data_IF_288053555860
#
_entry.id   IF_288053555860
#
_cell.length_a   1.000
_cell.length_b   1.000
_cell.length_c   1.000
_cell.angle_alpha   90.00
_cell.angle_beta   90.00
_cell.angle_gamma   90.00
#
_symmetry.space_group_name_H-M   'P 1'
#
loop_
_entity.id
_entity.type
_entity.pdbx_description
1 polymer ?
2 non-polymer ?
3 non-polymer ?
4 non-polymer ?
5 water ?
#
# COMPACT_ATOMS: atom_id res chain seq x y z
N UNK A 28 11.06 17.54 -9.56
CA UNK A 28 11.38 16.32 -10.30
C UNK A 28 10.59 15.05 -9.98
N UNK A 29 9.59 14.73 -10.79
CA UNK A 29 8.87 13.50 -10.53
C UNK A 29 9.57 12.24 -11.07
N UNK A 30 9.22 11.13 -10.48
CA UNK A 30 9.76 9.87 -10.86
C UNK A 30 8.67 8.86 -11.25
N UNK A 31 9.11 7.67 -11.71
CA UNK A 31 8.20 6.58 -12.04
C UNK A 31 8.45 5.59 -10.96
N UNK A 32 7.36 5.12 -10.38
CA UNK A 32 7.39 4.16 -9.30
C UNK A 32 6.53 3.01 -9.71
N UNK A 33 7.11 1.83 -9.52
CA UNK A 33 6.37 0.68 -9.90
C UNK A 33 6.21 -0.24 -8.79
N UNK A 34 4.97 -0.65 -8.60
CA UNK A 34 4.76 -1.63 -7.56
C UNK A 34 4.31 -2.88 -8.18
N UNK A 35 5.18 -3.88 -8.13
CA UNK A 35 4.82 -5.15 -8.73
C UNK A 35 5.07 -6.38 -7.82
N UNK A 36 4.96 -7.63 -8.32
CA UNK A 36 5.18 -8.83 -7.47
C UNK A 36 3.89 -9.51 -6.99
N UNK A 37 3.88 -10.74 -6.48
CA UNK A 37 2.66 -11.43 -6.07
C UNK A 37 2.13 -11.14 -4.69
N UNK A 38 2.94 -10.58 -3.81
CA UNK A 38 2.42 -10.26 -2.47
C UNK A 38 1.44 -9.05 -2.50
N UNK A 39 0.50 -9.06 -1.54
CA UNK A 39 -0.52 -8.04 -1.32
C UNK A 39 0.12 -6.72 -1.01
N UNK A 40 -0.31 -5.59 -1.61
CA UNK A 40 0.32 -4.33 -1.17
C UNK A 40 0.70 -3.36 -2.23
N UNK A 41 0.40 -3.65 -3.44
CA UNK A 41 0.86 -2.73 -4.49
C UNK A 41 -0.06 -1.49 -4.65
N UNK A 42 -1.37 -1.81 -4.77
CA UNK A 42 -2.42 -0.86 -4.87
C UNK A 42 -2.42 -0.10 -3.52
N UNK A 43 -2.36 -0.87 -2.42
CA UNK A 43 -2.30 -0.24 -1.12
C UNK A 43 -1.21 0.79 -1.00
N UNK A 44 -0.03 0.44 -1.53
CA UNK A 44 1.10 1.39 -1.48
C UNK A 44 0.94 2.61 -2.37
N UNK A 45 0.40 2.39 -3.57
CA UNK A 45 0.17 3.51 -4.45
C UNK A 45 -0.67 4.55 -3.73
N UNK A 46 -1.78 4.03 -3.05
CA UNK A 46 -2.77 4.83 -2.26
C UNK A 46 -2.20 5.59 -1.10
N UNK A 47 -1.34 4.92 -0.35
CA UNK A 47 -0.62 5.53 0.75
C UNK A 47 0.34 6.60 0.25
N UNK A 48 0.76 6.49 -0.96
CA UNK A 48 1.69 7.55 -1.36
C UNK A 48 0.81 8.74 -1.71
N UNK A 49 -0.28 8.42 -2.40
CA UNK A 49 -1.27 9.34 -2.83
C UNK A 49 -1.78 10.07 -1.60
N UNK A 50 -2.12 9.34 -0.57
CA UNK A 50 -2.59 9.95 0.68
C UNK A 50 -1.58 10.84 1.26
N UNK A 51 -0.38 10.32 1.23
CA UNK A 51 0.70 11.07 1.74
C UNK A 51 0.76 12.38 0.97
N UNK A 52 0.68 12.31 -0.34
CA UNK A 52 0.76 13.52 -1.13
C UNK A 52 -0.41 14.49 -0.92
N UNK A 53 -1.60 13.95 -0.75
CA UNK A 53 -2.78 14.74 -0.51
C UNK A 53 -2.58 15.43 0.82
N UNK A 54 -2.01 14.70 1.77
CA UNK A 54 -1.67 15.28 3.09
C UNK A 54 -0.61 16.39 3.00
N UNK A 55 0.05 16.57 1.82
CA UNK A 55 1.05 17.65 1.65
C UNK A 55 0.56 18.78 0.73
N UNK A 56 -0.75 18.77 0.56
CA UNK A 56 -1.46 19.75 -0.22
C UNK A 56 -1.28 19.56 -1.70
N UNK A 57 -0.78 18.39 -2.05
CA UNK A 57 -0.50 18.00 -3.43
C UNK A 57 -1.74 17.59 -4.24
N UNK A 58 -1.62 17.68 -5.57
CA UNK A 58 -2.70 17.33 -6.52
C UNK A 58 -2.47 15.94 -7.14
N UNK A 59 -3.44 15.08 -7.04
CA UNK A 59 -3.27 13.78 -7.60
C UNK A 59 -4.44 13.29 -8.42
N UNK A 60 -4.15 12.48 -9.42
CA UNK A 60 -5.21 11.90 -10.23
C UNK A 60 -5.01 10.37 -10.28
N UNK A 61 -6.12 9.64 -10.28
CA UNK A 61 -6.12 8.19 -10.36
C UNK A 61 -6.97 7.60 -11.48
N UNK A 62 -6.36 6.61 -12.08
CA UNK A 62 -6.98 5.84 -13.13
C UNK A 62 -6.87 4.43 -12.65
N UNK A 63 -7.99 3.72 -12.69
CA UNK A 63 -7.97 2.38 -12.27
C UNK A 63 -8.30 1.53 -13.44
N UNK A 64 -7.49 0.54 -13.76
CA UNK A 64 -7.76 -0.26 -14.93
C UNK A 64 -8.58 -1.47 -14.65
N UNK A 65 -8.94 -1.57 -13.42
CA UNK A 65 -9.76 -2.69 -13.12
C UNK A 65 -10.97 -2.35 -12.29
N UNK A 66 -12.14 -2.87 -12.68
CA UNK A 66 -13.38 -2.63 -11.95
C UNK A 66 -13.78 -3.58 -10.78
N UNK A 67 -13.46 -3.17 -9.54
CA UNK A 67 -13.83 -3.94 -8.37
C UNK A 67 -15.33 -4.21 -8.31
N UNK A 68 -15.69 -5.22 -7.58
CA UNK A 68 -17.10 -5.51 -7.49
C UNK A 68 -17.66 -4.59 -6.43
N UNK A 69 -16.84 -4.57 -5.38
CA UNK A 69 -17.05 -3.84 -4.18
C UNK A 69 -16.86 -2.35 -4.26
N UNK A 70 -17.28 -1.77 -3.16
CA UNK A 70 -17.17 -0.35 -3.06
C UNK A 70 -15.70 -0.05 -2.86
N UNK A 71 -15.33 1.11 -3.36
CA UNK A 71 -13.98 1.58 -3.34
C UNK A 71 -13.60 2.54 -2.22
N UNK A 72 -13.23 1.98 -1.08
CA UNK A 72 -12.76 2.75 0.09
C UNK A 72 -11.72 3.85 -0.17
N UNK A 73 -10.68 3.57 -0.98
CA UNK A 73 -9.69 4.58 -1.28
C UNK A 73 -10.38 5.74 -1.99
N UNK A 74 -11.25 5.35 -2.89
CA UNK A 74 -11.97 6.36 -3.62
C UNK A 74 -12.79 7.16 -2.63
N UNK A 75 -13.63 6.43 -1.87
CA UNK A 75 -14.53 6.96 -0.84
C UNK A 75 -13.85 8.01 0.00
N UNK A 76 -12.62 7.77 0.37
CA UNK A 76 -11.85 8.69 1.21
C UNK A 76 -11.14 9.81 0.51
N UNK A 77 -10.59 9.52 -0.67
CA UNK A 77 -9.79 10.53 -1.34
C UNK A 77 -10.57 11.38 -2.32
N UNK A 78 -11.58 10.80 -2.94
CA UNK A 78 -12.31 11.59 -3.92
C UNK A 78 -12.80 12.91 -3.36
N UNK A 79 -13.31 12.84 -2.15
CA UNK A 79 -13.81 14.05 -1.52
C UNK A 79 -12.72 15.06 -1.31
N UNK A 80 -11.50 14.58 -1.10
CA UNK A 80 -10.44 15.57 -0.91
C UNK A 80 -9.97 16.20 -2.20
N UNK A 81 -10.59 15.89 -3.29
CA UNK A 81 -9.98 16.57 -4.38
C UNK A 81 -9.30 15.57 -5.27
N UNK A 82 -9.41 14.28 -5.00
CA UNK A 82 -8.72 13.35 -5.92
C UNK A 82 -9.62 12.81 -7.02
N UNK A 83 -9.26 13.09 -8.29
CA UNK A 83 -10.06 12.61 -9.42
C UNK A 83 -9.86 11.13 -9.68
N UNK A 84 -10.92 10.42 -9.94
CA UNK A 84 -10.78 9.02 -10.18
C UNK A 84 -11.47 8.61 -11.45
N UNK A 85 -10.75 7.96 -12.34
CA UNK A 85 -11.37 7.46 -13.55
C UNK A 85 -11.17 5.99 -13.53
N UNK A 86 -12.29 5.33 -13.53
CA UNK A 86 -12.29 3.90 -13.45
C UNK A 86 -12.66 3.20 -14.76
N UNK A 87 -12.36 1.90 -14.85
CA UNK A 87 -12.64 1.11 -16.06
C UNK A 87 -14.11 0.82 -16.13
N UNK A 88 -14.68 0.84 -17.33
CA UNK A 88 -16.10 0.53 -17.40
C UNK A 88 -16.37 -0.87 -16.84
N UNK A 89 -17.58 -1.09 -16.33
CA UNK A 89 -17.95 -2.38 -15.80
C UNK A 89 -18.07 -3.42 -16.93
N UNK A 90 -18.00 -4.71 -16.55
CA UNK A 90 -18.13 -5.90 -17.40
C UNK A 90 -16.94 -6.30 -18.25
N UNK A 91 -15.74 -5.90 -17.91
CA UNK A 91 -14.60 -6.28 -18.69
C UNK A 91 -14.46 -7.78 -18.64
N UNK A 92 -14.48 -8.40 -19.82
CA UNK A 92 -14.45 -9.87 -19.93
C UNK A 92 -13.14 -10.65 -19.64
N UNK A 93 -12.00 -10.14 -20.13
CA UNK A 93 -10.69 -10.77 -20.03
C UNK A 93 -10.76 -11.88 -21.06
N UNK A 94 -11.69 -11.80 -22.00
CA UNK A 94 -11.82 -12.91 -22.92
C UNK A 94 -11.38 -12.63 -24.35
N UNK A 95 -10.70 -13.63 -24.90
CA UNK A 95 -10.14 -13.58 -26.22
C UNK A 95 -11.08 -13.05 -27.26
N UNK A 96 -12.27 -13.66 -27.41
CA UNK A 96 -13.21 -13.18 -28.46
C UNK A 96 -13.61 -11.73 -28.33
N UNK A 97 -13.83 -11.42 -27.07
CA UNK A 97 -14.25 -10.14 -26.63
C UNK A 97 -13.20 -9.10 -26.54
N UNK A 98 -12.05 -9.48 -27.02
CA UNK A 98 -10.96 -8.56 -26.95
C UNK A 98 -11.23 -7.22 -27.57
N UNK A 99 -12.12 -7.13 -28.54
CA UNK A 99 -12.37 -5.85 -29.18
C UNK A 99 -13.08 -4.89 -28.25
N UNK A 100 -14.18 -5.38 -27.68
CA UNK A 100 -14.95 -4.62 -26.72
C UNK A 100 -14.03 -4.20 -25.60
N UNK A 101 -13.54 -5.26 -24.98
CA UNK A 101 -12.63 -5.21 -23.90
C UNK A 101 -11.58 -4.19 -24.11
N UNK A 102 -11.21 -3.97 -25.36
CA UNK A 102 -10.11 -3.04 -25.70
C UNK A 102 -10.49 -1.58 -25.75
N UNK A 103 -11.63 -1.40 -26.37
CA UNK A 103 -12.18 -0.08 -26.52
C UNK A 103 -12.25 0.55 -25.14
N UNK A 104 -12.80 -0.25 -24.28
CA UNK A 104 -12.97 0.11 -22.93
C UNK A 104 -11.68 0.51 -22.29
N UNK A 105 -10.65 -0.21 -22.68
CA UNK A 105 -9.36 0.07 -22.09
C UNK A 105 -8.84 1.33 -22.65
N UNK A 106 -9.07 1.38 -23.93
CA UNK A 106 -8.58 2.54 -24.63
C UNK A 106 -9.31 3.78 -24.18
N UNK A 107 -10.54 3.58 -23.73
CA UNK A 107 -11.37 4.63 -23.22
C UNK A 107 -10.85 5.07 -21.84
N UNK A 108 -10.40 4.17 -21.00
CA UNK A 108 -9.88 4.68 -19.76
C UNK A 108 -8.58 5.41 -20.00
N UNK A 109 -7.72 4.76 -20.81
CA UNK A 109 -6.37 5.25 -21.16
C UNK A 109 -6.30 6.72 -21.57
N UNK A 110 -7.47 7.21 -21.93
CA UNK A 110 -7.60 8.56 -22.39
C UNK A 110 -7.41 9.51 -21.28
N UNK A 111 -8.17 9.25 -20.21
CA UNK A 111 -8.13 10.06 -19.00
C UNK A 111 -6.71 10.05 -18.48
N UNK A 112 -6.11 8.87 -18.67
CA UNK A 112 -4.73 8.59 -18.29
C UNK A 112 -3.84 9.46 -19.12
N UNK A 113 -4.16 9.57 -20.41
CA UNK A 113 -3.38 10.43 -21.29
C UNK A 113 -3.44 11.90 -20.79
N UNK A 114 -4.65 12.25 -20.48
CA UNK A 114 -4.98 13.54 -19.96
C UNK A 114 -4.23 13.88 -18.70
N UNK A 115 -4.29 12.98 -17.74
CA UNK A 115 -3.60 13.25 -16.49
C UNK A 115 -2.07 13.36 -16.61
N UNK A 116 -1.50 12.60 -17.53
CA UNK A 116 -0.05 12.62 -17.75
C UNK A 116 0.40 13.85 -18.53
N UNK A 117 -0.56 14.64 -18.89
CA UNK A 117 -0.30 15.89 -19.58
C UNK A 117 -0.76 17.11 -18.77
N UNK A 118 -1.32 16.87 -17.60
CA UNK A 118 -1.78 17.90 -16.73
C UNK A 118 -0.66 18.30 -15.78
N UNK A 119 -0.35 19.58 -15.92
CA UNK A 119 0.74 20.24 -15.25
C UNK A 119 0.47 20.67 -13.86
N UNK A 120 -0.76 20.56 -13.49
CA UNK A 120 -1.12 20.91 -12.15
C UNK A 120 -1.22 19.67 -11.30
N UNK A 121 -1.06 18.53 -11.96
CA UNK A 121 -1.12 17.25 -11.31
C UNK A 121 0.27 16.84 -10.84
N UNK A 122 0.43 16.72 -9.51
CA UNK A 122 1.73 16.34 -9.00
C UNK A 122 1.95 14.89 -9.06
N UNK A 123 0.86 14.17 -9.04
CA UNK A 123 0.97 12.78 -9.06
C UNK A 123 -0.21 12.15 -9.72
N UNK A 124 0.09 11.06 -10.44
CA UNK A 124 -0.87 10.19 -11.17
C UNK A 124 -0.73 8.73 -10.70
N UNK A 125 -1.83 8.08 -10.44
CA UNK A 125 -1.73 6.71 -10.05
C UNK A 125 -2.25 5.91 -11.24
N UNK A 126 -1.55 4.89 -11.76
CA UNK A 126 -2.15 4.13 -12.87
C UNK A 126 -2.35 2.72 -12.39
N UNK A 127 -3.43 2.51 -11.72
CA UNK A 127 -3.70 1.24 -11.10
C UNK A 127 -4.04 0.10 -12.01
N UNK A 128 -3.13 -0.87 -11.94
CA UNK A 128 -3.17 -2.12 -12.64
C UNK A 128 -3.01 -2.08 -14.12
N UNK A 129 -2.18 -1.18 -14.52
CA UNK A 129 -1.86 -1.02 -15.91
C UNK A 129 -1.22 -2.26 -16.54
N UNK A 130 -0.36 -2.85 -15.73
CA UNK A 130 0.43 -4.02 -16.07
C UNK A 130 -0.30 -5.00 -16.91
N UNK A 131 -1.45 -5.37 -16.48
CA UNK A 131 -2.17 -6.33 -17.28
C UNK A 131 -2.70 -5.71 -18.53
N UNK A 132 -2.78 -4.42 -18.52
CA UNK A 132 -3.30 -3.87 -19.72
C UNK A 132 -2.26 -3.97 -20.83
N UNK A 133 -1.04 -3.71 -20.45
CA UNK A 133 0.02 -3.78 -21.43
C UNK A 133 0.27 -5.21 -21.84
N UNK A 134 0.37 -6.05 -20.83
CA UNK A 134 0.61 -7.48 -20.89
C UNK A 134 -0.30 -8.25 -21.79
N UNK A 135 -1.56 -7.86 -21.86
CA UNK A 135 -2.45 -8.63 -22.73
C UNK A 135 -2.78 -7.97 -24.05
N UNK A 136 -1.99 -6.97 -24.35
CA UNK A 136 -2.14 -6.27 -25.59
C UNK A 136 -3.32 -5.35 -25.70
N UNK A 137 -3.99 -5.12 -24.58
CA UNK A 137 -5.14 -4.22 -24.53
C UNK A 137 -4.74 -2.76 -24.72
N UNK A 138 -3.58 -2.41 -24.17
CA UNK A 138 -3.03 -1.05 -24.20
C UNK A 138 -1.64 -1.08 -24.79
N UNK A 139 -1.48 -0.52 -25.95
CA UNK A 139 -0.17 -0.49 -26.58
C UNK A 139 1.02 0.09 -25.78
N UNK A 140 2.08 -0.69 -25.59
CA UNK A 140 3.29 -0.32 -24.84
C UNK A 140 3.87 1.04 -25.11
N UNK A 141 3.85 1.37 -26.39
CA UNK A 141 4.38 2.62 -26.91
C UNK A 141 3.60 3.82 -26.41
N UNK A 142 2.28 3.61 -26.29
CA UNK A 142 1.34 4.61 -25.80
C UNK A 142 1.75 5.03 -24.42
N UNK A 143 1.80 4.03 -23.60
CA UNK A 143 2.16 4.26 -22.23
C UNK A 143 3.49 4.96 -22.16
N UNK A 144 4.37 4.38 -22.89
CA UNK A 144 5.70 4.89 -22.90
C UNK A 144 5.83 6.34 -23.22
N UNK A 145 5.32 6.64 -24.39
CA UNK A 145 5.43 7.97 -24.84
C UNK A 145 4.81 8.93 -23.87
N UNK A 146 3.64 8.51 -23.40
CA UNK A 146 2.84 9.26 -22.47
C UNK A 146 3.62 9.53 -21.20
N UNK A 147 4.42 8.54 -20.81
CA UNK A 147 5.23 8.66 -19.63
C UNK A 147 6.33 9.67 -19.85
N UNK A 148 7.06 9.44 -20.91
CA UNK A 148 8.19 10.29 -21.24
C UNK A 148 7.88 11.76 -21.39
N UNK A 149 6.75 11.98 -22.01
CA UNK A 149 6.34 13.30 -22.32
C UNK A 149 5.70 14.05 -21.13
N UNK A 150 5.56 13.39 -19.97
CA UNK A 150 4.95 13.98 -18.77
C UNK A 150 5.73 15.13 -18.11
N UNK A 151 4.98 16.00 -17.37
CA UNK A 151 5.56 17.12 -16.64
C UNK A 151 6.73 16.70 -15.79
N UNK A 152 7.83 17.43 -16.03
CA UNK A 152 9.10 17.20 -15.34
C UNK A 152 8.97 17.01 -13.84
N UNK A 153 7.99 17.71 -13.26
CA UNK A 153 7.74 17.63 -11.84
C UNK A 153 6.69 16.61 -11.42
N UNK A 154 6.14 15.82 -12.35
CA UNK A 154 5.08 14.87 -12.04
C UNK A 154 5.53 13.43 -11.72
N UNK A 155 4.92 12.81 -10.68
CA UNK A 155 5.21 11.44 -10.28
C UNK A 155 4.11 10.43 -10.67
N UNK A 156 4.53 9.38 -11.30
CA UNK A 156 3.61 8.37 -11.72
C UNK A 156 3.92 7.11 -10.90
N UNK A 157 2.87 6.45 -10.43
CA UNK A 157 3.00 5.21 -9.69
C UNK A 157 2.25 4.14 -10.44
N UNK A 158 2.93 3.10 -10.86
CA UNK A 158 2.21 2.10 -11.63
C UNK A 158 2.16 0.86 -10.80
N UNK A 159 1.05 0.15 -10.88
CA UNK A 159 1.00 -1.07 -10.12
C UNK A 159 0.45 -2.19 -10.96
N UNK A 160 0.67 -3.37 -10.40
CA UNK A 160 0.15 -4.64 -10.94
C UNK A 160 1.20 -5.72 -11.22
N UNK A 161 0.72 -6.97 -11.19
CA UNK A 161 1.53 -8.12 -11.50
C UNK A 161 1.99 -8.07 -12.94
N UNK A 162 3.25 -8.44 -13.11
CA UNK A 162 3.92 -8.57 -14.39
C UNK A 162 3.98 -7.36 -15.20
N UNK A 163 4.93 -6.53 -14.84
CA UNK A 163 5.05 -5.27 -15.55
C UNK A 163 6.07 -5.34 -16.68
N UNK A 164 5.69 -4.87 -17.85
CA UNK A 164 6.58 -4.89 -18.97
C UNK A 164 8.02 -4.39 -18.69
N UNK A 165 8.98 -5.21 -19.19
CA UNK A 165 10.40 -4.99 -19.05
C UNK A 165 10.76 -3.60 -19.49
N UNK A 166 10.08 -3.11 -20.51
CA UNK A 166 10.38 -1.76 -20.93
C UNK A 166 10.10 -0.80 -19.78
N UNK A 167 8.87 -0.94 -19.23
CA UNK A 167 8.36 -0.11 -18.15
C UNK A 167 9.26 -0.09 -16.98
N UNK A 168 9.61 -1.34 -16.62
CA UNK A 168 10.50 -1.58 -15.50
C UNK A 168 11.82 -0.82 -15.61
N UNK A 169 12.28 -0.72 -16.86
CA UNK A 169 13.52 -0.05 -17.20
C UNK A 169 13.34 1.46 -17.20
N UNK A 170 12.22 1.92 -17.72
CA UNK A 170 11.96 3.36 -17.75
C UNK A 170 11.75 3.87 -16.34
N UNK A 171 11.31 2.95 -15.50
CA UNK A 171 11.03 3.25 -14.12
C UNK A 171 12.22 3.72 -13.31
N UNK A 172 12.01 4.63 -12.36
CA UNK A 172 13.11 5.09 -11.50
C UNK A 172 13.12 4.28 -10.20
N UNK A 173 11.95 3.91 -9.72
CA UNK A 173 11.93 3.13 -8.50
C UNK A 173 11.09 1.93 -8.79
N UNK A 174 11.37 0.85 -8.12
CA UNK A 174 10.57 -0.34 -8.41
C UNK A 174 10.62 -1.23 -7.22
N UNK A 175 9.49 -1.70 -6.82
CA UNK A 175 9.52 -2.62 -5.70
C UNK A 175 8.74 -3.94 -5.93
N UNK A 176 9.35 -5.03 -5.47
CA UNK A 176 8.78 -6.34 -5.61
C UNK A 176 8.15 -6.77 -4.29
N UNK A 177 6.87 -7.03 -4.36
CA UNK A 177 6.16 -7.45 -3.16
C UNK A 177 6.29 -8.94 -3.16
N UNK A 178 7.33 -9.38 -2.46
CA UNK A 178 7.53 -10.80 -2.43
C UNK A 178 6.53 -11.42 -1.49
N UNK A 179 5.86 -12.43 -2.00
CA UNK A 179 4.82 -13.16 -1.31
C UNK A 179 5.29 -14.09 -0.22
N UNK A 180 5.86 -13.54 0.79
CA UNK A 180 6.28 -14.45 1.81
C UNK A 180 5.18 -15.21 2.51
N UNK A 181 4.08 -14.54 2.74
CA UNK A 181 2.96 -15.13 3.44
C UNK A 181 1.71 -14.38 3.07
N UNK A 182 0.61 -15.10 3.05
CA UNK A 182 -0.70 -14.57 2.73
C UNK A 182 -1.88 -15.29 3.40
N UNK A 183 -2.61 -14.53 4.24
CA UNK A 183 -3.78 -14.92 5.06
C UNK A 183 -4.77 -15.87 4.40
N UNK A 184 -4.99 -15.62 3.11
CA UNK A 184 -5.89 -16.43 2.36
C UNK A 184 -5.41 -17.86 2.19
N UNK A 185 -4.12 -18.02 2.35
CA UNK A 185 -3.57 -19.33 2.21
C UNK A 185 -3.94 -20.16 3.41
N UNK A 186 -3.99 -19.44 4.54
CA UNK A 186 -4.38 -20.02 5.81
C UNK A 186 -5.93 -20.10 5.98
N UNK A 187 -6.69 -19.92 4.91
CA UNK A 187 -8.15 -20.03 5.05
C UNK A 187 -8.89 -18.74 5.44
N UNK A 188 -8.19 -17.59 5.46
CA UNK A 188 -8.85 -16.32 5.78
C UNK A 188 -9.53 -15.65 4.59
N UNK A 189 -10.81 -15.49 4.73
CA UNK A 189 -11.65 -14.85 3.74
C UNK A 189 -11.24 -13.38 3.55
N UNK A 190 -11.35 -12.93 2.29
CA UNK A 190 -11.14 -11.54 1.85
C UNK A 190 -12.17 -10.74 2.65
N UNK A 191 -11.81 -9.60 3.21
CA UNK A 191 -12.78 -8.91 4.00
C UNK A 191 -12.69 -7.42 3.80
N UNK A 192 -13.78 -6.72 4.06
CA UNK A 192 -13.73 -5.29 3.84
C UNK A 192 -12.78 -4.56 4.75
N UNK A 193 -12.11 -3.56 4.20
CA UNK A 193 -11.19 -2.89 5.06
C UNK A 193 -9.78 -3.41 4.86
N UNK A 194 -9.63 -4.73 4.64
CA UNK A 194 -8.27 -5.25 4.45
C UNK A 194 -7.97 -5.49 2.99
N UNK A 195 -8.85 -6.25 2.40
CA UNK A 195 -8.76 -6.66 1.03
C UNK A 195 -9.37 -5.81 -0.03
N UNK A 196 -10.51 -5.18 0.24
CA UNK A 196 -11.16 -4.28 -0.71
C UNK A 196 -11.66 -3.11 0.14
N UNK B 7 -11.68 -24.63 -23.67
CA UNK B 7 -12.46 -25.85 -23.56
C UNK B 7 -13.00 -26.07 -22.17
N UNK B 8 -12.49 -27.14 -21.60
CA UNK B 8 -12.79 -27.62 -20.28
C UNK B 8 -11.74 -27.13 -19.28
N UNK B 9 -10.71 -26.53 -19.87
CA UNK B 9 -9.66 -25.95 -19.07
C UNK B 9 -10.23 -24.79 -18.26
N UNK B 10 -10.96 -24.00 -18.99
CA UNK B 10 -11.66 -22.87 -18.48
C UNK B 10 -12.42 -23.29 -17.19
N UNK B 11 -13.29 -24.30 -17.30
CA UNK B 11 -14.05 -24.74 -16.15
C UNK B 11 -13.13 -25.20 -15.07
N UNK B 12 -12.07 -25.82 -15.56
CA UNK B 12 -11.07 -26.40 -14.70
C UNK B 12 -10.62 -25.41 -13.63
N UNK B 13 -10.25 -24.24 -14.16
CA UNK B 13 -9.78 -23.12 -13.35
C UNK B 13 -10.91 -22.57 -12.51
N UNK B 14 -12.05 -22.36 -13.21
CA UNK B 14 -13.33 -21.90 -12.69
C UNK B 14 -13.64 -22.64 -11.42
N UNK B 15 -13.49 -23.96 -11.53
CA UNK B 15 -13.72 -24.87 -10.43
C UNK B 15 -12.71 -24.75 -9.35
N UNK B 16 -11.48 -24.44 -9.76
CA UNK B 16 -10.41 -24.30 -8.80
C UNK B 16 -10.67 -23.12 -7.85
N UNK B 17 -10.83 -21.95 -8.49
CA UNK B 17 -11.08 -20.71 -7.80
C UNK B 17 -12.24 -20.85 -6.83
N UNK B 18 -13.36 -21.25 -7.42
CA UNK B 18 -14.58 -21.45 -6.67
C UNK B 18 -14.35 -22.26 -5.44
N UNK B 19 -13.48 -23.26 -5.61
CA UNK B 19 -13.22 -24.13 -4.50
C UNK B 19 -12.32 -23.49 -3.48
N UNK B 20 -11.34 -22.78 -3.97
CA UNK B 20 -10.42 -22.16 -3.04
C UNK B 20 -11.17 -21.17 -2.14
N UNK B 21 -11.94 -20.38 -2.85
CA UNK B 21 -12.77 -19.34 -2.31
C UNK B 21 -13.79 -19.91 -1.36
N UNK B 22 -14.40 -21.01 -1.85
CA UNK B 22 -15.35 -21.77 -1.13
C UNK B 22 -14.72 -22.24 0.18
N UNK B 23 -13.41 -22.58 0.17
CA UNK B 23 -12.64 -23.10 1.33
C UNK B 23 -12.35 -22.05 2.40
N UNK B 24 -11.91 -20.83 1.99
CA UNK B 24 -11.49 -19.77 2.92
C UNK B 24 -12.61 -18.90 3.54
N UNK B 25 -13.32 -19.53 4.47
CA UNK B 25 -14.45 -18.88 5.11
C UNK B 25 -14.17 -18.12 6.38
N UNK B 26 -13.06 -18.42 7.00
CA UNK B 26 -12.70 -17.79 8.23
C UNK B 26 -12.68 -16.32 8.08
N UNK B 27 -12.86 -15.67 9.19
CA UNK B 27 -12.86 -14.26 9.09
C UNK B 27 -12.65 -13.67 10.44
N UNK B 28 -11.53 -12.97 10.54
CA UNK B 28 -11.13 -12.26 11.74
C UNK B 28 -10.07 -11.24 11.41
N UNK B 29 -9.61 -10.52 12.41
CA UNK B 29 -8.55 -9.56 12.15
C UNK B 29 -7.22 -10.31 11.95
N UNK B 30 -6.36 -9.84 11.05
CA UNK B 30 -5.09 -10.48 10.76
C UNK B 30 -3.90 -9.58 11.01
N UNK B 31 -2.73 -10.25 11.01
CA UNK B 31 -1.47 -9.57 11.18
C UNK B 31 -0.86 -9.43 9.84
N UNK B 32 -0.42 -8.25 9.54
CA UNK B 32 0.16 -8.05 8.26
C UNK B 32 1.52 -7.44 8.44
N UNK B 33 2.50 -8.01 7.76
CA UNK B 33 3.80 -7.42 7.89
C UNK B 33 4.24 -6.92 6.54
N UNK B 34 4.89 -5.76 6.58
CA UNK B 34 5.45 -5.15 5.41
C UNK B 34 6.91 -4.96 5.67
N UNK B 35 7.74 -5.83 5.09
CA UNK B 35 9.17 -5.76 5.31
C UNK B 35 10.04 -5.61 4.07
N UNK B 36 11.36 -5.77 4.21
CA UNK B 36 12.27 -5.62 3.08
C UNK B 36 12.87 -4.25 2.98
N UNK B 37 13.78 -4.07 2.02
CA UNK B 37 14.48 -2.81 1.88
C UNK B 37 13.89 -1.96 0.85
N UNK B 38 13.00 -2.57 0.10
CA UNK B 38 12.42 -1.71 -0.90
C UNK B 38 11.39 -0.70 -0.32
N UNK B 39 11.23 0.45 -1.01
CA UNK B 39 10.28 1.50 -0.66
C UNK B 39 8.82 0.99 -0.70
N UNK B 40 7.98 1.40 0.25
CA UNK B 40 6.62 0.94 0.18
C UNK B 40 6.08 0.31 1.44
N UNK B 41 6.88 0.14 2.49
CA UNK B 41 6.37 -0.48 3.71
C UNK B 41 5.37 0.46 4.41
N UNK B 42 5.82 1.60 4.91
CA UNK B 42 4.91 2.52 5.56
C UNK B 42 3.81 2.91 4.58
N UNK B 43 4.14 3.30 3.35
CA UNK B 43 3.10 3.64 2.39
C UNK B 43 1.97 2.62 2.19
N UNK B 44 2.25 1.31 2.28
CA UNK B 44 1.17 0.34 2.06
C UNK B 44 0.30 0.13 3.27
N UNK B 45 0.87 0.42 4.44
CA UNK B 45 0.10 0.30 5.66
C UNK B 45 -1.07 1.36 5.69
N UNK B 46 -0.64 2.59 5.35
CA UNK B 46 -1.46 3.81 5.21
C UNK B 46 -2.49 3.67 4.09
N UNK B 47 -2.11 2.94 3.04
CA UNK B 47 -3.07 2.78 2.00
C UNK B 47 -4.09 1.83 2.49
N UNK B 48 -3.72 1.03 3.43
CA UNK B 48 -4.72 0.05 3.82
C UNK B 48 -5.63 0.69 4.86
N UNK B 49 -4.99 1.54 5.61
CA UNK B 49 -5.68 2.26 6.63
C UNK B 49 -6.75 3.01 5.91
N UNK B 50 -6.30 3.79 4.95
CA UNK B 50 -7.13 4.64 4.12
C UNK B 50 -8.28 3.89 3.54
N UNK B 51 -7.99 2.66 3.10
CA UNK B 51 -8.99 1.80 2.48
C UNK B 51 -10.10 1.42 3.51
N UNK B 52 -9.65 1.23 4.74
CA UNK B 52 -10.46 0.89 5.91
C UNK B 52 -11.43 2.02 6.26
N UNK B 53 -10.86 3.19 6.42
CA UNK B 53 -11.61 4.39 6.71
C UNK B 53 -12.68 4.52 5.64
N UNK B 54 -12.26 4.43 4.36
CA UNK B 54 -13.11 4.53 3.18
C UNK B 54 -14.40 3.73 3.31
N UNK B 55 -14.41 2.69 4.19
CA UNK B 55 -15.55 1.80 4.50
C UNK B 55 -16.21 2.01 5.88
N UNK B 56 -15.72 2.98 6.65
CA UNK B 56 -16.22 3.27 7.98
C UNK B 56 -15.48 2.54 9.06
N UNK B 57 -14.46 1.80 8.68
CA UNK B 57 -13.75 1.08 9.73
C UNK B 57 -12.94 2.04 10.58
N UNK B 58 -12.71 1.65 11.87
CA UNK B 58 -11.93 2.45 12.86
C UNK B 58 -10.46 1.99 12.95
N UNK B 59 -9.53 2.91 12.84
CA UNK B 59 -8.13 2.62 12.83
C UNK B 59 -7.33 3.50 13.75
N UNK B 60 -6.28 2.90 14.30
CA UNK B 60 -5.33 3.56 15.21
C UNK B 60 -3.89 3.35 14.74
N UNK B 61 -3.08 4.38 14.78
CA UNK B 61 -1.70 4.30 14.33
C UNK B 61 -0.63 4.65 15.34
N UNK B 62 0.45 3.90 15.34
CA UNK B 62 1.54 4.26 16.21
C UNK B 62 2.81 4.36 15.36
N UNK B 63 3.53 5.46 15.40
CA UNK B 63 4.74 5.56 14.60
C UNK B 63 6.05 5.51 15.44
N UNK B 64 6.90 4.43 15.35
CA UNK B 64 8.18 4.36 16.14
C UNK B 64 9.31 5.28 15.86
N UNK B 65 9.17 5.97 14.73
CA UNK B 65 10.14 6.94 14.28
C UNK B 65 9.49 8.28 13.93
N UNK B 66 10.18 9.32 14.35
CA UNK B 66 9.76 10.67 14.10
C UNK B 66 10.59 11.35 13.01
N UNK B 67 9.90 11.53 11.89
CA UNK B 67 10.49 12.14 10.72
C UNK B 67 10.99 13.58 10.92
N UNK B 68 11.69 14.03 9.88
CA UNK B 68 12.29 15.35 9.74
C UNK B 68 11.24 16.36 9.25
N UNK B 69 10.24 15.86 8.53
CA UNK B 69 9.23 16.73 7.96
C UNK B 69 7.85 16.44 8.45
N UNK B 70 6.90 17.19 7.87
CA UNK B 70 5.48 17.05 8.16
C UNK B 70 4.87 15.72 7.65
N UNK B 71 3.90 15.20 8.45
CA UNK B 71 3.18 13.94 8.26
C UNK B 71 1.92 14.05 7.40
N UNK B 72 2.14 13.98 6.09
CA UNK B 72 1.06 14.02 5.14
C UNK B 72 -0.04 13.04 5.52
N UNK B 73 0.33 11.85 5.95
CA UNK B 73 -0.69 10.87 6.27
C UNK B 73 -1.51 11.27 7.45
N UNK B 74 -0.80 11.79 8.44
CA UNK B 74 -1.39 12.26 9.69
C UNK B 74 -2.36 13.37 9.39
N UNK B 75 -1.81 14.30 8.60
CA UNK B 75 -2.54 15.45 8.18
C UNK B 75 -3.90 15.05 7.66
N UNK B 76 -3.83 14.22 6.63
CA UNK B 76 -4.98 13.67 5.96
C UNK B 76 -5.84 12.74 6.81
N UNK B 77 -5.22 11.78 7.53
CA UNK B 77 -6.00 10.80 8.28
C UNK B 77 -6.49 11.15 9.70
N UNK B 78 -5.78 12.03 10.40
CA UNK B 78 -6.23 12.32 11.76
C UNK B 78 -7.70 12.78 11.84
N UNK B 79 -7.97 13.86 11.12
CA UNK B 79 -9.31 14.41 11.04
C UNK B 79 -10.38 13.37 10.75
N UNK B 80 -10.04 12.22 10.19
CA UNK B 80 -11.10 11.27 9.97
C UNK B 80 -11.35 10.45 11.17
N UNK B 81 -10.58 10.79 12.20
CA UNK B 81 -10.71 10.10 13.44
C UNK B 81 -9.74 8.93 13.55
N UNK B 82 -8.58 9.17 12.97
CA UNK B 82 -7.52 8.22 13.06
C UNK B 82 -6.50 8.80 14.01
N UNK B 83 -6.40 8.19 15.19
CA UNK B 83 -5.45 8.68 16.18
C UNK B 83 -4.04 8.28 15.81
N UNK B 84 -3.13 9.21 16.02
CA UNK B 84 -1.74 9.06 15.79
C UNK B 84 -0.93 9.20 17.06
N UNK B 85 -0.22 8.14 17.42
CA UNK B 85 0.69 8.22 18.55
C UNK B 85 2.09 8.12 17.99
N UNK B 86 2.73 9.28 17.89
CA UNK B 86 4.06 9.45 17.37
C UNK B 86 5.13 9.60 18.45
N UNK B 87 6.36 9.29 18.04
CA UNK B 87 7.59 9.33 18.80
C UNK B 87 8.22 10.71 18.90
N UNK B 88 8.68 10.95 20.13
CA UNK B 88 9.29 12.21 20.49
C UNK B 88 10.51 12.62 19.71
N UNK B 89 10.65 13.93 19.57
CA UNK B 89 11.79 14.43 18.83
C UNK B 89 13.06 14.03 19.59
N UNK B 90 14.19 14.16 18.88
CA UNK B 90 15.51 13.93 19.39
C UNK B 90 15.93 12.50 19.78
N UNK B 91 15.23 11.44 19.37
CA UNK B 91 15.68 10.06 19.68
C UNK B 91 17.09 9.84 19.12
N UNK B 92 17.93 9.31 19.99
CA UNK B 92 19.29 9.02 19.65
C UNK B 92 19.40 7.58 19.26
N UNK B 93 20.26 7.33 18.35
CA UNK B 93 20.29 5.91 18.19
C UNK B 93 21.44 5.37 19.01
N UNK B 94 22.09 6.34 19.74
CA UNK B 94 23.22 6.20 20.70
C UNK B 94 23.05 5.33 21.91
N UNK B 95 24.02 4.43 21.96
CA UNK B 95 24.16 3.44 22.97
C UNK B 95 24.19 4.16 24.34
N UNK B 96 25.03 5.17 24.33
CA UNK B 96 25.21 6.00 25.49
C UNK B 96 23.90 6.45 26.10
N UNK B 97 22.94 6.68 25.22
CA UNK B 97 21.64 7.19 25.57
C UNK B 97 20.49 6.25 25.43
N UNK B 98 20.81 4.99 25.56
CA UNK B 98 19.73 4.05 25.48
C UNK B 98 18.59 4.33 26.50
N UNK B 99 18.87 4.79 27.71
CA UNK B 99 17.80 5.04 28.69
C UNK B 99 16.76 6.05 28.24
N UNK B 100 17.27 7.15 27.70
CA UNK B 100 16.41 8.17 27.23
C UNK B 100 15.60 7.70 26.04
N UNK B 101 16.28 7.02 25.11
CA UNK B 101 15.65 6.48 23.92
C UNK B 101 14.68 5.39 24.28
N UNK B 102 15.05 4.60 25.26
CA UNK B 102 14.18 3.50 25.65
C UNK B 102 12.94 4.03 26.31
N UNK B 103 13.17 5.11 27.04
CA UNK B 103 12.02 5.66 27.75
C UNK B 103 10.96 6.08 26.75
N UNK B 104 11.49 6.88 25.84
CA UNK B 104 10.74 7.40 24.73
C UNK B 104 9.98 6.30 24.00
N UNK B 105 10.68 5.22 23.77
CA UNK B 105 10.10 4.15 23.06
C UNK B 105 8.84 3.61 23.70
N UNK B 106 9.09 3.25 24.94
CA UNK B 106 8.15 2.59 25.83
C UNK B 106 6.93 3.42 26.00
N UNK B 107 7.20 4.71 25.86
CA UNK B 107 6.14 5.65 25.96
C UNK B 107 5.19 5.46 24.79
N UNK B 108 5.73 5.57 23.56
CA UNK B 108 4.89 5.35 22.40
C UNK B 108 4.25 4.00 22.53
N UNK B 109 4.99 3.01 23.06
CA UNK B 109 4.48 1.66 23.21
C UNK B 109 3.24 1.53 24.05
N UNK B 110 3.07 2.43 25.03
CA UNK B 110 1.86 2.39 25.87
C UNK B 110 0.59 2.47 25.05
N UNK B 111 0.51 3.61 24.37
CA UNK B 111 -0.57 3.91 23.47
C UNK B 111 -0.83 2.70 22.57
N UNK B 112 0.22 2.17 21.96
CA UNK B 112 0.03 1.02 21.09
C UNK B 112 -0.60 -0.16 21.80
N UNK B 113 -0.15 -0.32 23.02
CA UNK B 113 -0.65 -1.35 23.87
C UNK B 113 -2.16 -1.11 24.05
N UNK B 114 -2.46 0.19 24.15
CA UNK B 114 -3.83 0.68 24.32
C UNK B 114 -4.73 0.36 23.14
N UNK B 115 -4.27 0.79 21.95
CA UNK B 115 -5.02 0.49 20.72
C UNK B 115 -5.22 -0.98 20.51
N UNK B 116 -4.17 -1.73 20.82
CA UNK B 116 -4.13 -3.18 20.67
C UNK B 116 -5.16 -3.81 21.57
N UNK B 117 -5.49 -3.06 22.61
CA UNK B 117 -6.47 -3.56 23.53
C UNK B 117 -7.91 -3.09 23.26
N UNK B 118 -8.09 -2.02 22.47
CA UNK B 118 -9.40 -1.45 22.15
C UNK B 118 -10.22 -2.20 21.08
N UNK B 119 -11.45 -2.64 21.46
CA UNK B 119 -12.34 -3.40 20.59
C UNK B 119 -13.04 -2.54 19.56
N UNK B 120 -12.87 -1.27 19.76
CA UNK B 120 -13.42 -0.28 18.87
C UNK B 120 -12.63 -0.16 17.58
N UNK B 121 -11.29 -0.31 17.66
CA UNK B 121 -10.35 -0.23 16.54
C UNK B 121 -10.42 -1.50 15.66
N UNK B 122 -10.56 -1.30 14.35
CA UNK B 122 -10.64 -2.47 13.52
C UNK B 122 -9.30 -2.75 12.95
N UNK B 123 -8.47 -1.71 13.11
CA UNK B 123 -7.16 -1.75 12.60
C UNK B 123 -6.22 -0.96 13.40
N UNK B 124 -5.03 -1.60 13.63
CA UNK B 124 -3.86 -1.03 14.31
C UNK B 124 -2.61 -1.13 13.43
N UNK B 125 -1.98 0.01 13.30
CA UNK B 125 -0.79 0.22 12.54
C UNK B 125 0.35 0.63 13.44
N UNK B 126 1.35 -0.27 13.51
CA UNK B 126 2.58 -0.13 14.29
C UNK B 126 3.69 0.13 13.32
N UNK B 127 3.81 1.40 12.95
CA UNK B 127 4.77 1.86 11.98
C UNK B 127 6.21 1.97 12.45
N UNK B 128 7.06 1.13 11.84
CA UNK B 128 8.48 1.11 12.16
C UNK B 128 8.76 0.49 13.53
N UNK B 129 7.94 -0.45 13.88
CA UNK B 129 8.15 -1.15 15.10
C UNK B 129 9.44 -2.04 15.08
N UNK B 130 9.80 -2.62 13.93
CA UNK B 130 10.94 -3.54 13.82
C UNK B 130 12.25 -3.10 14.42
N UNK B 131 12.60 -1.88 14.18
CA UNK B 131 13.83 -1.42 14.77
C UNK B 131 13.71 -1.23 16.25
N UNK B 132 12.49 -1.12 16.78
CA UNK B 132 12.39 -0.94 18.22
C UNK B 132 12.69 -2.27 18.93
N UNK B 133 12.17 -3.33 18.35
CA UNK B 133 12.45 -4.62 18.92
C UNK B 133 13.90 -5.05 18.59
N UNK B 134 14.28 -4.89 17.32
CA UNK B 134 15.60 -5.28 16.83
C UNK B 134 16.75 -4.64 17.54
N UNK B 135 16.49 -3.50 18.13
CA UNK B 135 17.56 -2.78 18.83
C UNK B 135 17.42 -2.77 20.33
N UNK B 136 16.56 -3.69 20.75
CA UNK B 136 16.39 -3.87 22.14
C UNK B 136 15.80 -2.66 22.85
N UNK B 137 15.12 -1.81 22.15
CA UNK B 137 14.54 -0.71 22.85
C UNK B 137 13.15 -1.13 23.28
N UNK B 138 12.76 -2.30 22.82
CA UNK B 138 11.45 -2.77 23.16
C UNK B 138 11.45 -4.26 23.06
N UNK B 139 10.96 -4.83 24.15
CA UNK B 139 10.80 -6.25 24.40
C UNK B 139 9.76 -6.94 23.58
N UNK B 140 10.25 -7.97 22.94
CA UNK B 140 9.47 -8.79 22.07
C UNK B 140 8.31 -9.51 22.71
N UNK B 141 8.48 -10.07 23.89
CA UNK B 141 7.37 -10.87 24.40
C UNK B 141 6.11 -10.06 24.52
N UNK B 142 6.39 -8.79 24.88
CA UNK B 142 5.41 -7.74 25.05
C UNK B 142 4.62 -7.65 23.80
N UNK B 143 5.30 -7.25 22.74
CA UNK B 143 4.66 -7.17 21.45
C UNK B 143 3.94 -8.49 21.12
N UNK B 144 4.65 -9.60 21.29
CA UNK B 144 4.05 -10.88 21.01
C UNK B 144 2.79 -11.09 21.85
N UNK B 145 2.84 -10.68 23.11
CA UNK B 145 1.67 -10.88 23.92
C UNK B 145 0.46 -10.05 23.48
N UNK B 146 0.73 -8.75 23.39
CA UNK B 146 -0.25 -7.75 23.01
C UNK B 146 -0.91 -8.22 21.76
N UNK B 147 -0.11 -8.63 20.82
CA UNK B 147 -0.70 -9.10 19.59
C UNK B 147 -1.61 -10.28 19.86
N UNK B 148 -1.25 -10.98 20.92
CA UNK B 148 -1.94 -12.19 21.28
C UNK B 148 -3.26 -11.98 21.94
N UNK B 149 -3.35 -10.85 22.60
CA UNK B 149 -4.56 -10.47 23.31
C UNK B 149 -5.61 -9.71 22.54
N UNK B 150 -5.15 -8.76 21.72
CA UNK B 150 -5.96 -7.93 20.85
C UNK B 150 -7.25 -8.55 20.39
N UNK B 151 -8.15 -7.65 20.19
CA UNK B 151 -9.48 -7.99 19.74
C UNK B 151 -9.43 -8.86 18.49
N UNK B 152 -10.29 -9.87 18.49
CA UNK B 152 -10.46 -10.89 17.45
C UNK B 152 -11.14 -10.51 16.14
N UNK B 153 -11.07 -9.24 15.82
CA UNK B 153 -11.59 -8.73 14.59
C UNK B 153 -10.63 -7.59 14.23
N UNK B 154 -9.73 -7.38 15.17
CA UNK B 154 -8.74 -6.37 15.00
C UNK B 154 -7.60 -6.83 14.10
N UNK B 155 -7.20 -5.98 13.14
CA UNK B 155 -6.07 -6.28 12.24
C UNK B 155 -4.87 -5.38 12.57
N UNK B 156 -3.69 -5.96 12.54
CA UNK B 156 -2.52 -5.17 12.81
C UNK B 156 -1.60 -5.12 11.61
N UNK B 157 -1.01 -4.02 11.41
CA UNK B 157 -0.13 -4.03 10.32
C UNK B 157 1.11 -3.56 10.94
N UNK B 158 2.22 -4.29 10.78
CA UNK B 158 3.52 -3.90 11.30
C UNK B 158 4.32 -3.62 10.05
N UNK B 159 5.23 -2.63 10.17
CA UNK B 159 6.14 -2.11 9.12
C UNK B 159 7.60 -1.94 9.58
N UNK B 160 8.49 -2.01 8.60
CA UNK B 160 9.92 -1.77 8.78
C UNK B 160 10.82 -2.96 8.34
N UNK B 161 12.08 -2.64 8.09
CA UNK B 161 13.09 -3.59 7.70
C UNK B 161 13.53 -4.44 8.83
N UNK B 162 13.88 -5.65 8.50
CA UNK B 162 14.39 -6.52 9.52
C UNK B 162 13.53 -6.75 10.73
N UNK B 163 12.45 -7.52 10.48
CA UNK B 163 11.43 -7.95 11.42
C UNK B 163 11.69 -9.31 12.08
N UNK B 164 11.63 -9.33 13.41
CA UNK B 164 11.80 -10.53 14.17
C UNK B 164 10.95 -11.65 13.67
N UNK B 165 11.64 -12.77 13.48
CA UNK B 165 11.06 -13.96 12.96
C UNK B 165 9.84 -14.33 13.74
N UNK B 166 9.98 -14.25 15.04
CA UNK B 166 8.89 -14.58 15.90
C UNK B 166 7.61 -13.86 15.46
N UNK B 167 7.73 -12.54 15.22
CA UNK B 167 6.72 -11.64 14.70
C UNK B 167 6.35 -12.07 13.33
N UNK B 168 7.40 -12.30 12.52
CA UNK B 168 7.14 -12.80 11.17
C UNK B 168 6.30 -14.05 11.22
N UNK B 169 6.67 -14.89 12.20
CA UNK B 169 5.99 -16.18 12.41
C UNK B 169 4.53 -16.07 12.85
N UNK B 170 4.27 -15.13 13.74
CA UNK B 170 2.92 -14.89 14.23
C UNK B 170 2.02 -14.28 13.18
N UNK B 171 2.64 -13.38 12.36
CA UNK B 171 2.02 -12.63 11.26
C UNK B 171 1.29 -13.53 10.29
N UNK B 172 0.12 -13.06 9.78
CA UNK B 172 -0.78 -13.78 8.86
C UNK B 172 -0.42 -13.66 7.36
N UNK B 173 -0.03 -12.46 6.96
CA UNK B 173 0.40 -12.11 5.62
C UNK B 173 1.69 -11.35 5.78
N UNK B 174 2.63 -11.67 4.90
CA UNK B 174 3.94 -11.04 4.90
C UNK B 174 4.39 -10.80 3.47
N UNK B 175 4.86 -9.60 3.26
CA UNK B 175 5.30 -9.22 1.98
C UNK B 175 6.57 -8.49 2.22
N UNK B 176 7.55 -8.90 1.45
CA UNK B 176 8.88 -8.35 1.52
C UNK B 176 9.18 -7.63 0.23
N UNK B 177 9.37 -6.32 0.46
CA UNK B 177 9.62 -5.38 -0.58
C UNK B 177 11.03 -5.39 -1.00
N UNK B 178 11.17 -5.99 -2.16
CA UNK B 178 12.46 -6.10 -2.79
C UNK B 178 12.72 -4.92 -3.70
N UNK B 179 13.85 -4.23 -3.40
CA UNK B 179 14.25 -3.07 -4.14
C UNK B 179 14.83 -3.34 -5.47
N UNK B 180 13.92 -3.48 -6.41
CA UNK B 180 14.41 -3.74 -7.72
C UNK B 180 15.20 -2.57 -8.17
N UNK B 181 14.61 -1.43 -7.92
CA UNK B 181 15.19 -0.17 -8.28
C UNK B 181 14.81 0.84 -7.24
N UNK B 182 15.59 1.91 -7.21
CA UNK B 182 15.40 3.05 -6.32
C UNK B 182 16.05 4.35 -6.77
N UNK B 183 15.22 5.34 -7.09
CA UNK B 183 15.64 6.66 -7.53
C UNK B 183 16.80 7.26 -6.75
N UNK B 184 16.89 6.93 -5.49
CA UNK B 184 17.95 7.46 -4.69
C UNK B 184 19.33 7.10 -5.18
N UNK B 185 19.52 5.82 -5.40
CA UNK B 185 20.77 5.23 -5.90
C UNK B 185 21.18 5.93 -7.18
N UNK B 186 20.12 6.44 -7.81
CA UNK B 186 20.29 7.13 -9.05
C UNK B 186 20.44 8.63 -8.88
N UNK B 187 20.74 9.02 -7.65
CA UNK B 187 20.93 10.39 -7.31
C UNK B 187 19.67 11.19 -7.05
N UNK B 188 18.53 10.54 -7.10
CA UNK B 188 17.37 11.35 -6.80
C UNK B 188 17.26 11.58 -5.32
N UNK B 189 16.99 12.82 -4.97
CA UNK B 189 16.84 13.18 -3.60
C UNK B 189 15.38 12.94 -3.15
N UNK B 190 15.25 12.91 -1.84
CA UNK B 190 13.97 12.69 -1.16
C UNK B 190 13.00 13.81 -1.42
N UNK B 191 11.73 13.47 -1.59
CA UNK B 191 10.77 14.53 -1.86
C UNK B 191 9.37 14.43 -1.20
N UNK B 192 8.70 15.60 -1.02
CA UNK B 192 7.40 15.81 -0.39
C UNK B 192 6.19 15.24 -1.12
N UNK B 193 5.54 14.26 -0.47
CA UNK B 193 4.36 13.54 -0.93
C UNK B 193 4.70 12.12 -1.39
N UNK B 194 5.98 11.97 -1.75
CA UNK B 194 6.69 10.79 -2.27
C UNK B 194 7.47 10.01 -1.18
N UNK B 195 8.50 10.67 -0.71
CA UNK B 195 9.42 10.15 0.26
C UNK B 195 8.91 10.43 1.66
N UNK B 196 8.37 11.60 1.87
CA UNK B 196 7.83 11.89 3.18
C UNK B 196 6.63 12.81 3.05
X LIG C 1 -3.92 -3.95 -6.86
X LIG D 1 -8.48 -12.10 -10.07
X LIG D 1 -9.75 -12.77 -8.94
X LIG D 1 -9.82 -11.62 -11.31
X LIG D 1 -7.04 -11.72 -11.25
X LIG D 1 -7.30 -12.70 -8.80
X LIG D 1 -9.27 -13.57 -7.78
X LIG D 1 -9.11 -15.03 -8.15
X LIG D 1 -10.45 -13.31 -6.67
X LIG D 1 -10.67 -14.52 -5.76
X LIG D 1 -10.13 -12.08 -5.86
X LIG D 1 -11.23 -11.63 -4.95
X LIG D 1 -11.57 -12.26 -3.95
X LIG D 1 -11.88 -10.53 -5.36
X LIG D 1 -11.64 -12.96 -7.58
X LIG D 1 -12.63 -14.04 -8.05
X LIG D 1 -13.94 -14.13 -7.22
X LIG D 1 -14.67 -15.45 -7.31
X LIG D 1 -14.70 -16.09 -8.40
X LIG D 1 -15.32 -15.90 -6.25
X LIG D 1 -10.96 -12.30 -8.73
X LIG D 1 -11.67 -11.56 -9.72
X LIG D 1 -13.17 -11.29 -9.40
X LIG D 1 -11.18 -11.42 -10.95
X LIG D 1 -11.79 -10.57 -12.07
X LIG D 1 -13.30 -10.79 -12.34
X LIG D 1 -11.46 -9.10 -11.70
X LIG D 1 -12.37 -8.11 -12.40
X LIG D 1 -12.40 -8.04 -13.64
X LIG D 1 -13.12 -7.35 -11.62
X LIG D 1 -10.88 -11.00 -13.27
X LIG D 1 -11.36 -12.21 -14.06
X LIG D 1 -10.34 -13.09 -14.74
X LIG D 1 -10.90 -14.43 -14.94
X LIG D 1 -12.10 -14.65 -14.80
X LIG D 1 -10.08 -15.46 -15.24
X LIG D 1 -9.60 -11.25 -12.54
X LIG D 1 -8.38 -10.98 -13.10
X LIG D 1 -7.22 -11.41 -12.54
X LIG D 1 -5.93 -11.00 -13.12
X LIG D 1 -5.94 -11.31 -14.65
X LIG D 1 -5.85 -9.50 -12.89
X LIG D 1 -4.93 -11.72 -12.24
X LIG D 1 -4.43 -13.11 -12.71
X LIG D 1 -3.26 -13.15 -13.75
X LIG D 1 -1.93 -12.80 -13.14
X LIG D 1 -1.21 -11.93 -13.69
X LIG D 1 -1.49 -13.52 -12.08
X LIG D 1 -5.75 -11.96 -11.01
X LIG D 1 -5.23 -12.24 -9.76
X LIG D 1 -3.78 -11.93 -9.50
X LIG D 1 -6.04 -12.46 -8.63
X LIG D 1 -5.55 -13.08 -7.38
X LIG D 1 -5.05 -11.93 -6.51
X LIG D 1 -4.47 -14.12 -7.50
X LIG D 1 -4.80 -15.41 -8.20
X LIG D 1 -3.60 -16.29 -8.18
X LIG D 1 -2.54 -15.84 -8.69
X LIG D 1 -3.71 -17.44 -7.50
X LIG D 1 -6.82 -13.69 -6.79
X LIG D 1 -6.92 -13.51 -5.31
X LIG D 1 -7.32 -14.80 -4.59
X LIG D 1 -7.33 -15.85 -5.20
X LIG D 1 -7.60 -14.65 -3.29
X LIG D 1 -7.90 -12.94 -7.52
X LIG D 1 -2.65 -18.45 -7.32
X LIG D 1 -2.45 -19.32 -8.55
X LIG D 1 -1.21 -20.24 -8.36
X LIG D 1 -3.60 -20.24 -8.61
X LIG D 1 -3.73 -20.96 -11.05
X LIG D 1 -5.71 -21.09 -9.43
X LIG D 1 -4.49 -20.35 -9.91
X LIG D 1 -4.83 -18.84 -10.20
X LIG D 1 -5.43 -18.46 -11.46
X LIG D 1 -6.82 -17.91 -11.26
X LIG D 1 -6.89 -17.17 -10.01
X LIG D 1 -6.88 -16.92 -12.51
X LIG D 1 -5.57 -16.36 -12.53
X LIG D 1 -4.61 -17.33 -12.03
X LIG D 1 -3.77 -17.78 -13.24
X LIG D 1 -4.55 -18.61 -14.21
X LIG D 1 -7.80 -15.78 -12.32
X LIG D 1 -9.23 -15.89 -12.31
X LIG D 1 -7.51 -14.66 -11.64
X LIG D 1 -8.58 -14.07 -11.08
X LIG D 1 -9.65 -14.87 -11.49
X LIG D 1 -11.05 -14.73 -11.22
X LIG D 1 -11.89 -15.64 -11.79
X LIG D 1 -13.40 -15.50 -11.53
X LIG D 1 -11.43 -16.72 -12.57
X LIG D 1 -12.40 -17.73 -13.13
X LIG D 1 -10.07 -16.85 -12.87
X LIG E 1 -3.94 -4.73 -2.33
X LIG E 1 -4.82 -3.85 -3.15
X LIG E 1 -2.79 -3.91 -1.96
X LIG E 1 -4.54 -5.27 -1.05
X LIG E 1 -2.41 -5.72 -4.49
X LIG E 1 -1.05 -5.91 -3.90
X LIG E 1 -2.48 -4.52 -5.34
X LIG E 1 -3.48 -5.78 -3.35
X LIG E 1 -3.79 -7.31 -6.52
X LIG E 1 -3.61 -8.63 -7.20
X LIG E 1 -3.91 -6.17 -7.46
X LIG E 1 -2.82 -7.04 -5.32
X LIG E 1 -5.08 -7.48 -5.61
X LIG E 1 -6.31 -7.97 -6.14
X LIG E 1 -7.06 -8.54 -4.96
X LIG E 1 -6.35 -9.69 -4.55
X LIG E 1 -7.08 -7.70 -3.70
X LIG E 1 -8.32 -7.95 -2.99
X LIG E 1 -5.99 -8.04 -3.06
X LIG E 1 -5.98 -7.66 -1.69
X LIG E 1 -5.89 -9.52 -3.23
X LIG E 1 -4.58 -10.05 -3.24
X LIG E 1 -3.42 -9.42 -3.53
X LIG E 1 -2.38 -10.22 -3.39
X LIG E 1 -2.92 -11.43 -3.01
X LIG E 1 -2.28 -12.65 -2.72
X LIG E 1 -0.93 -12.79 -2.80
X LIG E 1 -3.12 -13.66 -2.34
X LIG E 1 -4.48 -13.41 -2.28
X LIG E 1 -5.15 -12.32 -2.55
X LIG E 1 -4.28 -11.35 -2.93
X LIG F 1 8.46 3.53 6.69
X LIG G 1 7.81 4.67 2.46
X LIG G 1 7.32 5.39 3.67
X LIG G 1 6.72 3.84 1.94
X LIG G 1 8.30 5.53 1.33
X LIG G 1 9.19 2.44 3.63
X LIG G 1 8.95 1.38 2.64
X LIG G 1 8.26 2.21 4.78
X LIG G 1 9.03 3.81 2.92
X LIG G 1 11.44 2.90 5.41
X LIG G 1 12.54 1.99 5.81
X LIG G 1 10.47 2.94 6.53
X LIG G 1 10.72 2.34 4.14
X LIG G 1 12.08 4.33 5.09
X LIG G 1 11.43 5.60 5.33
X LIG G 1 12.12 6.71 4.54
X LIG G 1 13.17 6.14 3.73
X LIG G 1 11.24 7.30 3.48
X LIG G 1 11.63 8.64 3.19
X LIG G 1 11.35 6.41 2.50
X LIG G 1 10.64 6.71 1.29
X LIG G 1 12.80 6.17 2.34
X LIG G 1 13.13 4.90 1.66
X LIG G 1 12.60 3.66 1.86
X LIG G 1 13.28 2.66 1.28
X LIG G 1 14.31 3.33 0.64
X LIG G 1 15.37 2.82 -0.12
X LIG G 1 15.49 1.49 -0.32
X LIG G 1 16.25 3.76 -0.63
X LIG G 1 16.07 5.09 -0.35
X LIG G 1 15.14 5.64 0.37
X LIG G 1 14.25 4.70 0.85
#
# INVERSE_FOLDING_TARGET
MSDERYQQRQQKVKDRVDARVAQAQEERGIIIVFTGNGKGKTTAAFGTAARAVGHGKNVGVVQFIKGTWPNGERNLLEPHGVEFQVMATGFTWETQNREADTAACMAVWQHGKRMLADPLLDMVVLDELTYMVAYDYLPLEEVISALNARPGHQTVIITGRGCHRDILDLADTVSELRPVKHAFDAGVKAQMGIDY
MSDERYQQRQQKVKDRVDARVAQAQEERGIIIVFTGNGKGKTTAAFGTAARAVGHGKNVGVVQFIKGTWPNGERNLLEPHGVEFQVMATGFTWETQNREADTAACMAVWQHGKRMLADPLLDMVVLDELTYMVAYDYLPLEEVISALNARPGHQTVIITGRGCHRDILDLADTVSELRPVKHAFDAGVKAQMGIDY
MG MG
B12 CO N21 N22 N23 N24 C1 C20 C2 C25 C26 C27 O28 N29 C3 C30 C31 C32 O34 N33 C4 C5 C35 C6 C7 C36 C37 C38 O39 N40 C8 C41 C42 C43 O44 N45 C9 C10 C11 C12 C46 C47 C13 C48 C49 C50 O51 N52 C14 C15 C53 C16 C17 C54 C55 C56 C57 O58 N59 C18 C60 C61 O63 N62 C19 C1P C2P C3P O3 O4 O5 P O2 C3R C2R O7R C1R O6R C4R C5R O8R N1B C8B C2B N3B C9B C4B C5B C5M C6B C6M C7B
ATP PG O1G O2G O3G PB O1B O2B O3B PA O1A O2A O3A O5' C5' C4' O4' C3' O3' C2' O2' C1' N9 C8 N7 C5 C6 N6 N1 C2 N3 C4
MG MG
ATP PG O1G O2G O3G PB O1B O2B O3B PA O1A O2A O3A O5' C5' C4' O4' C3' O3' C2' O2' C1' N9 C8 N7 C5 C6 N6 N1 C2 N3 C4
#
